data_IF_149638718068
#
_entry.id   IF_149638718068
#
_cell.length_a   1.000
_cell.length_b   1.000
_cell.length_c   1.000
_cell.angle_alpha   90.00
_cell.angle_beta   90.00
_cell.angle_gamma   90.00
#
_symmetry.space_group_name_H-M   'P 1'
#
loop_
_entity.id
_entity.type
_entity.pdbx_description
1 polymer ?
#
# COMPACT_ATOMS: atom_id res chain seq x y z
N UNK A 1 -0.84 15.17 1.04
CA UNK A 1 -1.69 14.11 1.98
C UNK A 1 -2.68 13.28 1.45
N UNK A 2 -3.41 13.81 0.49
CA UNK A 2 -4.33 12.57 0.07
C UNK A 2 -4.25 11.14 -0.34
N UNK A 3 -3.13 11.99 -1.65
CA UNK A 3 -2.52 10.71 -2.46
C UNK A 3 -1.50 9.96 -1.60
N UNK A 4 -0.80 10.25 -1.04
CA UNK A 4 0.12 9.40 0.03
C UNK A 4 -0.79 8.39 0.93
N UNK A 5 -2.03 8.92 1.30
CA UNK A 5 -2.58 8.26 2.18
C UNK A 5 -3.04 7.20 1.17
N UNK A 6 -3.55 7.30 0.00
CA UNK A 6 -4.17 6.54 -0.83
C UNK A 6 -2.86 5.49 -1.49
N UNK A 7 -2.08 6.28 -1.99
CA UNK A 7 -0.70 5.01 -1.88
C UNK A 7 -0.39 4.14 -0.75
N UNK A 8 -0.74 4.34 0.24
CA UNK A 8 -0.21 3.73 1.45
C UNK A 8 -1.16 2.48 1.59
N UNK A 9 -2.39 2.48 0.98
CA UNK A 9 -3.51 1.30 1.12
C UNK A 9 -3.22 0.66 -0.10
N UNK A 10 -3.03 1.41 -1.42
CA UNK A 10 -2.72 0.43 -2.41
C UNK A 10 -1.23 -0.36 -2.37
N UNK A 11 -0.84 0.15 -1.99
CA UNK A 11 0.79 -0.69 -1.50
C UNK A 11 0.58 -1.91 -0.66
N UNK A 12 -0.20 -1.64 0.69
CA UNK A 12 -0.91 -2.64 1.90
C UNK A 12 -1.59 -3.72 1.51
N UNK A 13 -2.55 -3.18 0.64
CA UNK A 13 -3.89 -4.25 0.47
C UNK A 13 -3.37 -5.42 -0.71
N UNK A 14 -2.06 -4.97 -1.10
CA UNK A 14 -1.60 -6.20 -2.29
C UNK A 14 -0.78 -7.82 -0.90
N UNK A 15 -2.07 -7.83 -0.27
CA UNK A 15 -2.14 -9.39 0.90
C UNK A 15 -2.83 -10.12 0.52
N UNK A 16 -2.63 -11.24 0.99
CA UNK A 16 -1.90 -12.14 1.87
C UNK A 16 -0.88 -12.54 0.93
N UNK A 17 0.48 -13.22 1.20
CA UNK A 17 1.38 -13.89 0.64
C UNK A 17 0.79 -15.26 -0.05
N UNK A 18 -0.57 -15.58 0.09
CA UNK A 18 -0.62 -16.95 -0.34
C UNK A 18 -1.44 -16.78 -1.54
N UNK A 19 -1.67 -15.38 -2.15
CA UNK A 19 -2.19 -15.05 -3.17
C UNK A 19 -0.87 -13.97 -3.95
N UNK A 20 -0.10 -14.26 -3.71
CA UNK A 20 1.54 -13.65 -4.60
C UNK A 20 1.14 -12.09 -4.24
N UNK A 21 0.55 -11.32 -2.94
CA UNK A 21 0.91 -10.41 -2.34
C UNK A 21 1.67 -10.00 -2.02
N UNK A 22 2.65 -8.96 -1.64
CA UNK A 22 3.86 -8.63 -0.36
C UNK A 22 3.21 -8.09 0.77
N UNK A 23 2.32 -7.01 0.39
CA UNK A 23 1.65 -6.21 1.58
C UNK A 23 2.28 -4.81 1.71
N UNK A 24 2.68 -4.43 2.31
CA UNK A 24 3.34 -2.96 2.81
C UNK A 24 4.58 -3.28 2.73
N UNK A 25 5.34 -3.33 1.03
CA UNK A 25 6.90 -3.34 1.13
C UNK A 25 7.18 -2.32 -0.13
N UNK A 26 6.53 -1.67 -0.49
CA UNK A 26 6.82 -0.82 -1.34
C UNK A 26 6.93 -1.63 -3.14
N UNK A 27 6.34 -2.61 -3.56
CA UNK A 27 6.38 -3.02 -4.72
C UNK A 27 5.88 -2.02 -5.94
N UNK A 28 4.24 -1.61 -5.30
CA UNK A 28 3.94 -0.55 -6.34
C UNK A 28 4.79 0.57 -6.51
N UNK A 29 6.25 0.93 -6.04
CA UNK A 29 7.25 1.61 -6.19
C UNK A 29 8.08 0.84 -7.39
N UNK A 30 8.73 -0.30 -7.39
CA UNK A 30 9.92 -1.01 -7.38
C UNK A 30 9.25 -2.06 -9.04
N UNK A 31 8.00 -1.91 -8.89
CA UNK A 31 7.20 -2.75 -9.99
C UNK A 31 5.76 -1.59 -10.80
N UNK A 32 6.47 -0.13 -10.98
CA UNK A 32 5.57 0.89 -10.84
C UNK A 32 4.87 0.74 -12.63
N UNK A 33 5.55 -0.03 -13.02
CA UNK A 33 5.15 -0.27 -14.30
C UNK A 33 4.55 -1.33 -14.64
N UNK A 34 4.09 -1.96 -13.73
CA UNK A 34 3.29 -3.62 -13.78
C UNK A 34 1.95 -3.05 -12.68
N UNK A 35 2.16 -2.69 -11.64
CA UNK A 35 1.02 -2.13 -10.79
C UNK A 35 0.46 -0.97 -10.95
N UNK A 36 0.78 -0.21 -11.80
CA UNK A 36 0.17 1.43 -12.36
C UNK A 36 -0.41 0.89 -13.32
N UNK A 37 -0.49 -0.06 -14.41
CA UNK A 37 -1.29 -0.21 -15.41
C UNK A 37 -2.45 -1.10 -14.92
N UNK A 38 -2.50 -1.61 -13.46
CA UNK A 38 -3.62 -1.96 -13.04
C UNK A 38 -5.27 -1.28 -13.16
N UNK A 39 -6.48 -1.04 -13.49
CA UNK A 39 -7.63 -0.31 -13.87
C UNK A 39 -7.63 0.26 -12.34
N UNK A 40 -7.61 -0.51 -10.86
CA UNK A 40 -7.91 -0.35 -9.94
C UNK A 40 -6.59 1.03 -9.14
N UNK A 41 -5.58 0.79 -9.72
CA UNK A 41 -4.26 1.89 -9.93
C UNK A 41 -4.38 3.00 -10.59
N UNK A 42 -5.31 3.35 -11.50
CA UNK A 42 -5.16 4.42 -11.97
C UNK A 42 -4.97 5.86 -11.37
N UNK A 43 -4.41 6.54 -11.94
CA UNK A 43 -4.02 7.89 -10.82
C UNK A 43 -2.40 7.73 -9.78
N UNK A 44 -1.97 6.68 -9.90
CA UNK A 44 -0.91 6.66 -8.81
C UNK A 44 0.10 6.98 -9.61
N UNK A 45 -0.12 6.63 -11.12
CA UNK A 45 1.65 6.59 -11.54
C UNK A 45 2.21 7.84 -11.25
N UNK A 46 1.14 8.93 -11.01
CA UNK A 46 1.71 10.71 -11.09
C UNK A 46 2.36 11.21 -9.00
N UNK A 47 1.83 9.92 -8.66
CA UNK A 47 2.39 10.22 -7.36
C UNK A 47 3.71 9.16 -7.09
N UNK A 48 4.26 8.41 -8.03
CA UNK A 48 5.74 7.65 -8.19
C UNK A 48 6.26 8.61 -7.93
N UNK A 49 6.31 9.24 -9.25
CA UNK A 49 7.52 9.84 -10.08
C UNK A 49 7.54 10.79 -9.32
N UNK A 50 6.64 11.88 -8.92
CA UNK A 50 7.32 12.91 -7.80
C UNK A 50 8.24 12.31 -6.57
N UNK A 51 7.78 11.15 -5.96
CA UNK A 51 8.58 10.53 -5.12
C UNK A 51 9.46 9.80 -5.25
N UNK A 52 9.81 9.43 -6.34
CA UNK A 52 11.54 9.00 -6.60
C UNK A 52 12.27 8.94 -6.14
N UNK A 53 12.92 10.94 -6.50
CA UNK A 53 13.69 11.37 -6.06
C UNK A 53 14.19 11.41 -4.62
N UNK A 54 12.72 11.54 -4.09
CA UNK A 54 13.32 11.30 -2.17
C UNK A 54 13.18 9.90 -1.77
N UNK A 55 12.73 9.11 -2.30
CA UNK A 55 13.19 7.81 -2.26
C UNK A 55 14.74 7.39 -2.29
N UNK A 56 15.27 7.66 -3.42
CA UNK A 56 16.40 7.58 -4.03
C UNK A 56 17.62 8.56 -2.98
N UNK A 57 17.10 9.37 -2.59
CA UNK A 57 17.84 10.56 -1.68
C UNK A 57 18.19 10.45 -0.59
N UNK A 58 16.73 9.12 0.09
CA UNK A 58 17.29 8.70 1.73
C UNK A 58 17.93 6.97 1.47
N UNK A 59 18.47 6.35 2.38
CA UNK A 59 18.60 5.41 2.49
C UNK A 59 17.72 4.43 3.60
N UNK A 60 16.31 4.40 2.68
CA UNK A 60 15.32 4.00 3.16
C UNK A 60 14.21 3.08 2.61
N UNK A 61 14.11 1.80 2.54
CA UNK A 61 13.26 1.47 1.59
C UNK A 61 11.96 2.13 0.85
N UNK A 62 11.46 1.91 -0.37
CA UNK A 62 10.42 2.49 -0.72
C UNK A 62 9.09 2.15 -0.02
N UNK A 63 8.75 0.59 0.79
CA UNK A 63 7.92 0.36 1.35
C UNK A 63 7.78 1.31 3.10
N UNK A 64 9.18 1.29 3.23
CA UNK A 64 9.07 2.36 4.73
C UNK A 64 8.81 3.75 4.71
N UNK A 65 9.20 4.55 3.16
CA UNK A 65 8.96 5.61 2.72
C UNK A 65 7.18 6.29 2.77
N UNK A 66 6.45 5.14 1.79
CA UNK A 66 5.26 5.16 1.40
C UNK A 66 4.55 5.36 2.91
N UNK A 67 4.84 4.09 3.52
CA UNK A 67 4.05 4.22 4.78
C UNK A 67 4.44 5.54 5.81
N UNK A 68 5.15 5.94 6.13
CA UNK A 68 5.91 6.77 6.65
C UNK A 68 5.04 8.50 6.31
N UNK A 69 4.92 8.06 4.58
CA UNK A 69 4.23 9.72 4.11
C UNK A 69 2.99 9.68 4.20
N UNK A 70 2.52 8.05 4.43
CA UNK A 70 0.42 8.33 4.73
C UNK A 70 0.31 8.34 6.49
N UNK A 71 1.39 8.00 7.01
CA UNK A 71 1.12 8.28 8.56
C UNK A 71 1.17 10.02 8.84
N UNK A 72 2.13 10.55 8.39
CA UNK A 72 2.65 11.99 8.50
C UNK A 72 1.70 12.56 8.00
N UNK A 73 0.86 12.31 6.11
CA UNK A 73 0.14 12.93 6.04
C UNK A 73 -1.08 13.07 7.05
N UNK A 74 -1.90 11.75 7.27
CA UNK A 74 -2.83 12.08 8.24
C UNK A 74 -2.56 12.68 9.28
N UNK A 75 -1.32 12.68 9.77
CA UNK A 75 -1.36 13.35 11.17
C UNK A 75 -1.20 14.81 11.03
N UNK A 76 -1.63 15.64 10.01
CA UNK A 76 -2.03 16.93 9.77
C UNK A 76 -3.38 17.03 9.81
N UNK A 77 -3.78 16.22 9.92
CA UNK A 77 -5.19 16.60 10.43
C UNK A 77 -5.80 16.21 11.54
N UNK A 78 -6.72 17.94 11.94
CA UNK A 78 -6.66 17.93 13.71
C UNK A 78 -8.18 16.75 13.82
N UNK A 79 -7.29 16.30 15.09
CA UNK A 79 -7.74 14.91 15.70
C UNK A 79 -7.45 13.34 14.96
N UNK A 80 -6.98 13.73 13.83
CA UNK A 80 -5.95 12.49 13.42
C UNK A 80 -5.33 11.58 14.60
N UNK A 81 -5.73 10.41 14.60
CA UNK A 81 -4.68 9.56 15.57
C UNK A 81 -3.38 9.53 14.96
N UNK A 82 -2.32 9.26 16.18
CA UNK A 82 -1.07 8.80 15.50
C UNK A 82 -1.28 7.03 15.61
N UNK A 83 -0.55 7.23 14.23
CA UNK A 83 0.10 5.58 14.07
C UNK A 83 1.04 5.53 14.43
N UNK A 84 1.38 4.12 14.83
CA UNK A 84 2.51 3.66 15.00
C UNK A 84 3.30 3.48 13.58
N UNK A 85 4.23 4.15 13.48
CA UNK A 85 5.24 4.05 12.36
C UNK A 85 6.26 3.22 12.57
N UNK A 86 6.75 1.85 11.98
CA UNK A 86 7.85 0.94 12.37
C UNK A 86 8.74 0.83 11.09
N UNK A 87 10.17 0.77 10.57
CA UNK A 87 11.01 1.29 9.80
C UNK A 87 11.77 0.06 9.81
N UNK A 88 12.16 -0.89 8.45
CA UNK A 88 13.28 -2.06 8.09
C UNK A 88 11.91 -3.09 7.47
N UNK A 89 10.95 -2.66 6.23
CA UNK A 89 10.54 -3.49 5.76
C UNK A 89 11.63 -3.80 3.98
N UNK A 90 11.33 -5.06 3.98
CA UNK A 90 12.64 -5.69 3.10
C UNK A 90 11.49 -5.27 2.06
N UNK A 91 13.03 -4.65 0.86
CA UNK A 91 12.41 -4.81 -0.54
C UNK A 91 11.67 -5.26 -1.29
N UNK A 92 10.63 -4.76 -2.08
CA UNK A 92 10.04 -5.71 -2.55
C UNK A 92 10.41 -7.05 -3.65
N UNK A 93 10.38 -8.19 -3.84
CA UNK A 93 11.08 -8.73 -4.69
C UNK A 93 9.94 -9.51 -5.79
N UNK A 94 8.78 -8.76 -5.54
CA UNK A 94 7.65 -9.44 -6.73
C UNK A 94 6.98 -8.41 -6.88
N UNK A 95 5.93 -8.17 -7.98
CA UNK A 95 4.92 -7.01 -7.89
C UNK A 95 3.87 -7.97 -7.40
N UNK A 96 2.86 -7.03 -6.53
CA UNK A 96 1.58 -7.72 -6.54
C UNK A 96 0.63 -7.96 -7.60
N UNK A 97 -0.31 -9.33 -7.52
CA UNK A 97 -1.27 -9.67 -8.42
C UNK A 97 -2.30 -8.59 -8.52
N UNK A 98 -2.97 -8.63 -9.96
CA UNK A 98 -4.16 -7.92 -10.21
C UNK A 98 -5.19 -8.42 -9.61
N UNK A 99 -6.34 -7.11 -9.46
CA UNK A 99 -7.39 -7.77 -8.58
C UNK A 99 -7.46 -7.44 -7.30
N UNK A 100 -6.43 -7.15 -6.59
CA UNK A 100 -6.10 -7.28 -5.21
C UNK A 100 -6.36 -5.62 -4.43
N UNK A 101 -6.75 -4.62 -5.43
CA UNK A 101 -7.58 -3.62 -4.77
C UNK A 101 -8.83 -3.21 -5.27
N UNK A 102 -9.29 -3.16 -4.46
CA UNK A 102 -11.18 -3.22 -4.70
C UNK A 102 -11.24 -1.71 -5.45
N UNK A 103 -12.23 -2.25 -5.96
CA UNK A 103 -12.73 -0.69 -7.41
C UNK A 103 -14.13 -0.36 -6.64
N UNK A 104 -14.01 1.11 -7.28
CA UNK A 104 -15.70 1.66 -6.52
C UNK A 104 -16.53 0.98 -7.07
N UNK A 105 -16.88 0.52 -8.37
CA UNK A 105 -17.99 -0.40 -8.90
C UNK A 105 -18.25 -1.97 -8.10
N UNK A 106 -17.12 -2.20 -7.31
CA UNK A 106 -17.00 -3.90 -6.99
C UNK A 106 -18.66 -3.88 -5.84
N UNK A 107 -19.66 -4.91 -5.81
CA UNK A 107 -20.08 -5.41 -5.14
C UNK A 107 -19.61 -5.16 -3.35
N UNK A 108 -20.47 -4.43 -2.45
CA UNK A 108 -20.08 -4.30 -0.87
C UNK A 108 -19.73 -5.82 -0.40
N UNK A 109 -20.61 -6.66 -0.60
CA UNK A 109 -19.44 -8.32 -0.52
C UNK A 109 -18.32 -8.69 -0.96
N UNK A 110 -17.83 -8.13 -1.92
CA UNK A 110 -16.39 -8.13 -2.65
C UNK A 110 -15.65 -7.33 -1.68
N UNK A 111 -15.79 -6.51 -1.64
CA UNK A 111 -14.71 -5.53 -0.39
C UNK A 111 -14.93 -6.10 0.37
N UNK A 112 -15.87 -6.00 1.50
CA UNK A 112 -15.78 -6.95 3.20
C UNK A 112 -15.34 -8.29 2.88
N UNK A 113 -15.48 -9.13 1.75
CA UNK A 113 -14.88 -10.49 1.53
C UNK A 113 -12.98 -9.66 1.33
N UNK A 114 -13.03 -9.40 0.96
CA UNK A 114 -11.34 -8.63 0.30
C UNK A 114 -10.81 -8.10 1.85
N UNK A 115 -11.18 -7.09 2.74
CA UNK A 115 -10.96 -7.03 4.22
C UNK A 115 -10.47 -8.12 4.80
N UNK A 116 -11.91 -8.88 4.76
CA UNK A 116 -11.74 -9.98 5.78
C UNK A 116 -9.90 -10.81 4.89
N UNK A 117 -10.25 -11.01 4.13
CA UNK A 117 -9.18 -12.03 3.61
C UNK A 117 -7.63 -11.43 4.31
N UNK A 118 -7.41 -10.12 4.06
CA UNK A 118 -6.49 -9.66 4.92
C UNK A 118 -6.23 -9.33 6.63
N UNK A 119 -7.47 -9.17 6.71
CA UNK A 119 -7.41 -8.92 8.17
C UNK A 119 -7.49 -10.67 9.13
N UNK A 120 -7.81 -11.43 8.56
CA UNK A 120 -7.84 -12.42 9.16
C UNK A 120 -6.51 -13.27 10.32
N UNK A 121 -5.71 -12.42 10.64
CA UNK A 121 -4.63 -12.40 11.61
C UNK A 121 -5.22 -12.63 13.15
N UNK A 122 -6.11 -12.24 13.15
CA UNK A 122 -6.96 -12.49 14.71
C UNK A 122 -7.73 -14.03 15.18
N UNK A 123 -7.48 -15.08 14.69
CA UNK A 123 -7.98 -16.04 15.35
C UNK A 123 -7.02 -17.65 14.39
N UNK A 124 -5.66 -17.50 14.84
CA UNK A 124 -4.63 -18.22 14.22
C UNK A 124 -4.08 -18.53 15.31
N UNK A 125 -3.84 -17.98 16.41
CA UNK A 125 -3.11 -18.62 17.68
C UNK A 125 -3.63 -18.14 18.40
N UNK A 126 -4.31 -19.87 19.08
CA UNK A 126 -5.53 -19.87 20.07
C UNK A 126 -4.86 -21.32 20.38
#
# INVERSE_FOLDING_TARGET
VHKSLRLMLHDAIGFPLSKGGGGANGSIFYFDEIETAFPANLGIDDIIDVRTPFINAHNITAGDFIQCSGIFGVSNFPGAPRLEFLIGHPKATVASPPGLVPEPQDMITSILARFADIGRLLTCCS
#
